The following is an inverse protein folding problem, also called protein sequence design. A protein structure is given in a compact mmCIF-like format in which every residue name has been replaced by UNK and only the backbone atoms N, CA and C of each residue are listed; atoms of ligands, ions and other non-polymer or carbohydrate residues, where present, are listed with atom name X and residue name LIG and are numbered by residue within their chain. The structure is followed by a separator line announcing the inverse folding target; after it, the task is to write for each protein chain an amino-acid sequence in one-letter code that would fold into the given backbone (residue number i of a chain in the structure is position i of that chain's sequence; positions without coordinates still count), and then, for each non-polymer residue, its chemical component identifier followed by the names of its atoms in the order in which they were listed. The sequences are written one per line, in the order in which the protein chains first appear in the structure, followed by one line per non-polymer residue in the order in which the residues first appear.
data_IF_063059392748
#
_entry.id   IF_063059392748
#
_cell.length_a   1.000
_cell.length_b   1.000
_cell.length_c   1.000
_cell.angle_alpha   90.00
_cell.angle_beta   90.00
_cell.angle_gamma   90.00
#
_symmetry.space_group_name_H-M   'P 1'
#
loop_
_entity.id
_entity.type
_entity.pdbx_description
1 polymer ?
#
# COMPACT_ATOMS: atom_id res chain seq x y z
N UNK A 1 3.30 0.11 -23.75
CA UNK A 1 4.06 -0.50 -22.52
C UNK A 1 4.74 -1.81 -22.14
N UNK A 2 6.04 -2.15 -21.63
CA UNK A 2 6.66 -2.55 -21.76
C UNK A 2 6.50 -3.88 -20.20
N UNK A 3 7.04 -4.84 -19.70
CA UNK A 3 6.54 -5.65 -18.78
C UNK A 3 6.71 -4.60 -17.80
N UNK A 4 6.35 -4.61 -16.45
CA UNK A 4 6.48 -3.95 -14.94
C UNK A 4 7.79 -4.79 -14.71
N UNK A 5 8.99 -4.20 -14.02
CA UNK A 5 10.25 -4.89 -13.08
C UNK A 5 8.96 -5.84 -12.41
N UNK A 6 9.89 -6.84 -11.96
CA UNK A 6 9.91 -8.31 -10.63
C UNK A 6 9.37 -7.55 -9.60
N UNK A 7 8.34 -7.40 -9.08
CA UNK A 7 8.30 -7.05 -7.34
C UNK A 7 8.40 -7.74 -6.31
N UNK A 8 9.62 -9.42 -6.84
CA UNK A 8 9.96 -10.01 -6.15
C UNK A 8 10.88 -9.72 -4.89
N UNK A 9 11.53 -8.45 -5.13
CA UNK A 9 12.87 -8.20 -4.20
C UNK A 9 12.20 -6.69 -3.12
N UNK A 10 10.78 -7.03 -2.96
CA UNK A 10 9.89 -5.56 -2.48
C UNK A 10 9.63 -5.92 -1.11
N UNK A 11 10.29 -5.37 -0.26
CA UNK A 11 11.09 -5.46 1.13
C UNK A 11 9.42 -5.16 1.73
N UNK A 12 8.64 -5.44 3.00
CA UNK A 12 7.40 -4.52 3.50
C UNK A 12 8.06 -3.17 4.16
N UNK A 13 9.24 -3.40 4.84
CA UNK A 13 9.80 -2.33 5.50
C UNK A 13 10.38 -1.33 4.82
N UNK A 14 10.98 -1.26 3.61
CA UNK A 14 11.05 -0.75 2.77
C UNK A 14 10.14 0.16 1.86
N UNK A 15 9.28 -0.81 1.41
CA UNK A 15 8.00 0.28 1.24
C UNK A 15 7.13 0.88 2.55
N UNK A 16 7.01 0.57 3.44
CA UNK A 16 6.65 1.28 4.61
C UNK A 16 7.38 3.00 4.56
N UNK A 17 8.99 2.62 4.56
CA UNK A 17 9.94 3.66 4.36
C UNK A 17 9.56 4.79 3.35
N UNK A 18 9.77 3.96 2.04
CA UNK A 18 9.39 5.01 0.93
C UNK A 18 7.75 5.97 1.09
N UNK A 19 7.06 5.14 1.06
CA UNK A 19 5.71 5.43 2.09
C UNK A 19 5.71 6.64 2.69
N UNK A 20 6.40 7.23 3.37
CA UNK A 20 6.73 8.21 4.39
C UNK A 20 6.97 9.77 3.59
N UNK A 21 7.90 9.09 2.45
CA UNK A 21 8.59 10.35 1.76
C UNK A 21 7.51 10.60 0.34
N UNK A 22 5.92 10.00 0.34
CA UNK A 22 5.39 10.61 -0.49
C UNK A 22 5.07 11.83 -0.57
N UNK A 23 4.71 12.52 -2.12
CA UNK A 23 4.51 13.57 -2.03
C UNK A 23 2.70 14.26 -1.72
N UNK A 24 2.09 12.83 -1.06
CA UNK A 24 1.17 13.16 -0.55
C UNK A 24 0.75 13.27 0.98
N UNK A 25 2.07 13.18 1.50
CA UNK A 25 2.28 13.52 3.09
C UNK A 25 2.04 15.28 3.43
N UNK A 26 0.89 14.93 4.19
CA UNK A 26 0.81 16.73 4.64
C UNK A 26 1.53 16.26 6.05
N UNK A 27 2.09 17.33 6.87
CA UNK A 27 2.65 17.22 8.14
C UNK A 27 3.36 15.63 8.23
N UNK A 28 3.74 14.95 7.40
CA UNK A 28 4.16 13.66 8.27
C UNK A 28 3.46 12.41 7.90
N UNK A 29 2.25 12.85 7.63
CA UNK A 29 0.88 11.90 7.46
C UNK A 29 0.35 11.46 5.92
N UNK A 30 0.23 10.01 5.68
CA UNK A 30 -0.45 10.17 4.24
C UNK A 30 -1.69 10.11 4.64
N UNK A 31 -2.39 10.27 4.08
CA UNK A 31 -3.72 10.36 3.95
C UNK A 31 -4.33 9.30 2.66
N UNK A 32 -4.84 8.92 3.18
CA UNK A 32 -5.54 7.03 2.18
C UNK A 32 -6.83 7.35 1.96
N UNK A 33 -6.84 6.59 0.75
CA UNK A 33 -8.29 6.78 0.02
C UNK A 33 -8.68 5.33 0.07
N UNK A 34 -10.23 4.87 1.22
CA UNK A 34 -10.08 3.75 1.63
C UNK A 34 -11.81 3.54 1.01
N UNK A 35 -12.41 2.68 0.22
CA UNK A 35 -13.86 2.25 -0.05
C UNK A 35 -14.30 1.78 1.14
N UNK A 36 -15.71 2.39 1.26
CA UNK A 36 -16.82 2.07 2.45
C UNK A 36 -17.88 1.26 1.63
N UNK A 37 -17.74 1.30 0.28
CA UNK A 37 -18.10 0.54 -0.92
C UNK A 37 -17.90 0.52 -2.12
N UNK A 38 -18.82 -0.12 -3.14
CA UNK A 38 -18.42 0.11 -4.26
C UNK A 38 -18.84 1.62 -4.97
N UNK A 39 -17.87 2.40 -5.57
CA UNK A 39 -18.04 3.81 -5.99
C UNK A 39 -18.19 4.70 -4.82
N UNK A 40 -17.98 4.39 -3.48
CA UNK A 40 -18.24 5.14 -2.26
C UNK A 40 -16.09 4.89 -1.69
N UNK A 41 -15.54 6.49 -2.41
CA UNK A 41 -14.69 6.64 -1.65
C UNK A 41 -14.90 7.53 -0.39
N UNK A 42 -13.42 7.27 0.57
CA UNK A 42 -13.67 8.21 1.89
C UNK A 42 -11.96 8.47 2.29
N UNK A 43 -11.64 9.55 2.17
CA UNK A 43 -10.45 10.25 3.04
C UNK A 43 -10.38 9.48 4.00
N UNK A 44 -9.06 8.97 4.42
CA UNK A 44 -8.79 8.55 5.77
C UNK A 44 -7.63 8.76 6.74
N UNK A 45 -7.53 9.96 7.56
CA UNK A 45 -6.56 10.20 8.28
C UNK A 45 -5.34 9.09 8.11
N UNK A 46 -3.87 9.31 8.10
CA UNK A 46 -3.18 8.78 8.34
C UNK A 46 -2.92 8.14 9.66
N UNK A 47 -2.95 9.11 10.94
CA UNK A 47 -3.14 8.67 11.97
C UNK A 47 -4.21 7.70 13.07
N UNK A 48 -5.16 7.33 11.85
CA UNK A 48 -5.90 6.18 12.07
C UNK A 48 -5.93 5.23 11.71
N UNK A 49 -4.54 5.37 10.96
CA UNK A 49 -4.27 3.66 10.84
C UNK A 49 -3.07 3.41 11.18
N UNK A 50 -3.05 2.19 12.32
CA UNK A 50 -2.52 1.25 12.89
C UNK A 50 -0.95 1.25 11.99
N UNK A 51 0.27 0.95 12.66
CA UNK A 51 1.07 0.52 11.92
C UNK A 51 1.46 -1.13 11.67
N UNK A 52 0.15 -1.61 12.55
CA UNK A 52 0.00 -3.41 12.34
C UNK A 52 -1.02 -3.53 11.47
N UNK A 53 -2.18 -2.59 11.11
CA UNK A 53 -3.27 -3.03 10.44
C UNK A 53 -2.27 -2.24 8.84
N UNK A 54 -1.30 -1.67 8.63
CA UNK A 54 -0.28 -1.14 7.36
C UNK A 54 0.34 -2.38 6.93
N UNK A 55 1.00 -3.00 7.81
CA UNK A 55 1.70 -3.87 7.67
C UNK A 55 1.27 -5.56 7.29
N UNK A 56 -0.40 -5.60 7.46
CA UNK A 56 -1.05 -6.72 7.40
C UNK A 56 -1.18 -6.92 5.97
N UNK A 57 -1.92 -5.30 5.76
CA UNK A 57 -2.16 -5.05 4.12
C UNK A 57 -1.12 -5.06 2.74
N UNK A 58 -0.26 -4.64 3.80
CA UNK A 58 1.03 -5.07 2.62
C UNK A 58 1.32 -6.35 2.37
N UNK A 59 1.30 -6.95 3.45
CA UNK A 59 1.78 -8.27 3.27
C UNK A 59 0.71 -9.25 2.57
N UNK A 60 -0.53 -8.90 2.69
CA UNK A 60 -1.55 -9.60 2.22
C UNK A 60 -1.61 -9.21 0.21
N UNK A 61 -1.21 -7.89 0.43
CA UNK A 61 -1.34 -7.43 -1.25
C UNK A 61 -0.10 -8.26 -2.11
N UNK A 62 0.99 -8.29 -1.22
CA UNK A 62 2.20 -9.21 -2.09
C UNK A 62 2.42 -10.19 -2.24
N UNK A 63 1.89 -10.76 -1.17
CA UNK A 63 1.37 -12.37 -1.21
C UNK A 63 0.46 -13.12 -2.18
N UNK A 64 -0.20 -12.21 -2.94
CA UNK A 64 -1.01 -12.38 -4.05
C UNK A 64 -0.67 -11.97 -5.56
N UNK A 65 0.51 -11.23 -5.66
CA UNK A 65 1.29 -11.47 -6.96
C UNK A 65 1.87 -12.14 -7.27
N UNK A 66 2.25 -13.25 -6.14
CA UNK A 66 3.13 -14.18 -6.46
C UNK A 66 2.66 -15.78 -6.61
N UNK A 67 1.24 -15.75 -6.97
CA UNK A 67 0.53 -16.85 -6.92
C UNK A 67 -0.20 -16.58 -8.10
N UNK A 68 -0.56 -15.70 -9.02
CA UNK A 68 -1.65 -15.03 -9.92
C UNK A 68 -0.60 -15.07 -11.42
N UNK A 69 0.82 -15.39 -11.03
CA UNK A 69 1.70 -15.36 -12.06
C UNK A 69 1.89 -17.13 -12.84
N UNK A 70 0.67 -17.93 -12.71
CA UNK A 70 0.77 -19.21 -13.12
C UNK A 70 -0.66 -19.36 -13.76
N UNK A 71 -0.97 -18.54 -14.66
CA UNK A 71 -1.92 -19.37 -15.62
C UNK A 71 -1.62 -19.13 -17.39
#
# INVERSE_FOLDING_TARGET
CGPLPSANNLDTNEIIRALKHDKKSVDGQINWVLLEGIGRPKIVEGRLISAKSLRSALRAGLRRGSTDAKK
#
